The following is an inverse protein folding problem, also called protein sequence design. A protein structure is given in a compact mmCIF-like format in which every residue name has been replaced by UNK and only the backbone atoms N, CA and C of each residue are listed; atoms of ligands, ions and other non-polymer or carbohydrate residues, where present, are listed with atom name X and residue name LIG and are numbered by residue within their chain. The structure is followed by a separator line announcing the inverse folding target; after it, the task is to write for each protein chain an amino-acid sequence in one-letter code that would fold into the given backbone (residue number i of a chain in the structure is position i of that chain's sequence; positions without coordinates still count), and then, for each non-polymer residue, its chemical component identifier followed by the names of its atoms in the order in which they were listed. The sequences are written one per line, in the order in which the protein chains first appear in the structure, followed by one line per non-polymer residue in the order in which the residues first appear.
data_IF_046956396360
#
_entry.id   IF_046956396360
#
_cell.length_a   1.000
_cell.length_b   1.000
_cell.length_c   1.000
_cell.angle_alpha   90.00
_cell.angle_beta   90.00
_cell.angle_gamma   90.00
#
_symmetry.space_group_name_H-M   'P 1'
#
loop_
_entity.id
_entity.type
_entity.pdbx_description
1 polymer ?
#
# COMPACT_ATOMS: atom_id res chain seq x y z
N UNK A 1 -3.42 34.89 -10.05
CA UNK A 1 -3.71 34.60 -9.17
C UNK A 1 -4.27 32.73 -9.63
N UNK A 2 -3.45 32.12 -9.63
CA UNK A 2 -3.71 30.88 -9.63
C UNK A 2 -2.03 29.66 -9.57
N UNK A 3 -2.25 29.73 -7.52
CA UNK A 3 -1.49 28.79 -7.20
C UNK A 3 -2.00 27.92 -5.57
N UNK A 4 -3.49 27.75 -5.82
CA UNK A 4 -4.01 27.21 -4.60
C UNK A 4 -4.08 25.89 -4.91
N UNK A 5 -4.48 25.30 -6.18
CA UNK A 5 -4.61 23.97 -6.67
C UNK A 5 -3.31 22.71 -6.43
N UNK A 6 -2.12 23.55 -6.48
CA UNK A 6 -0.96 22.39 -6.28
C UNK A 6 -0.93 22.25 -5.17
N UNK A 7 -0.75 23.45 -3.97
CA UNK A 7 -0.81 22.43 -2.72
C UNK A 7 -1.58 21.49 -2.05
N UNK A 8 -2.72 21.61 -2.59
CA UNK A 8 -3.96 20.55 -2.08
C UNK A 8 -3.44 19.15 -2.63
N UNK A 9 -3.29 18.81 -3.65
CA UNK A 9 -2.60 17.57 -4.46
C UNK A 9 -1.69 17.16 -4.06
N UNK A 10 -0.66 17.94 -3.62
CA UNK A 10 0.98 17.31 -2.72
C UNK A 10 0.90 17.06 -1.34
N UNK A 11 -0.05 17.65 -0.58
CA UNK A 11 -0.91 17.38 0.62
C UNK A 11 -1.79 16.34 0.64
N UNK A 12 -2.70 15.72 -0.26
CA UNK A 12 -3.52 14.56 -0.68
C UNK A 12 -2.52 13.50 -0.89
N UNK A 13 -1.58 13.81 -1.78
CA UNK A 13 -0.74 12.75 -1.71
C UNK A 13 0.55 12.13 -0.61
N UNK A 14 1.01 13.18 -0.15
CA UNK A 14 1.92 13.04 0.86
C UNK A 14 0.55 12.59 2.12
N UNK A 15 -0.37 12.62 2.48
CA UNK A 15 -1.30 11.94 3.69
C UNK A 15 -1.44 9.94 2.65
N UNK A 16 -1.56 10.48 1.77
CA UNK A 16 -2.15 8.96 0.86
C UNK A 16 -0.70 8.44 1.15
N UNK A 17 0.10 8.60 1.03
CA UNK A 17 1.66 7.99 1.11
C UNK A 17 1.76 7.33 2.28
N UNK A 18 1.40 8.27 2.91
CA UNK A 18 1.53 7.38 4.45
C UNK A 18 1.13 6.24 4.99
N UNK A 19 -0.47 5.76 5.12
CA UNK A 19 -1.07 4.84 4.93
C UNK A 19 -0.66 3.78 3.86
N UNK A 20 -0.56 4.50 2.62
CA UNK A 20 -0.13 3.26 1.68
C UNK A 20 1.06 2.59 1.80
N UNK A 21 2.59 3.27 2.37
CA UNK A 21 3.73 3.32 2.53
C UNK A 21 3.33 1.95 3.54
N UNK A 22 2.88 2.65 4.72
CA UNK A 22 2.30 1.89 5.59
C UNK A 22 2.10 0.50 5.70
N UNK A 23 0.72 0.28 4.97
CA UNK A 23 0.25 -0.77 4.80
C UNK A 23 1.12 -1.84 3.70
N UNK A 24 2.05 -1.04 2.80
CA UNK A 24 3.56 -1.56 1.84
C UNK A 24 4.24 -2.58 3.21
N UNK A 25 4.85 -1.57 3.99
CA UNK A 25 5.78 -2.27 4.90
C UNK A 25 5.52 -3.80 5.50
N UNK A 26 4.34 -3.28 5.99
CA UNK A 26 3.31 -4.40 6.84
C UNK A 26 3.07 -5.22 6.17
N UNK A 27 3.19 -5.54 4.49
CA UNK A 27 2.83 -6.96 3.72
C UNK A 27 4.18 -6.78 3.69
N UNK A 28 5.54 -6.42 3.44
CA UNK A 28 6.27 -6.91 3.00
C UNK A 28 7.22 -7.27 4.06
N UNK A 29 7.15 -7.17 5.38
CA UNK A 29 7.90 -7.95 6.72
C UNK A 29 7.06 -9.12 6.93
N UNK A 30 5.78 -8.96 6.18
CA UNK A 30 5.08 -10.28 6.87
C UNK A 30 5.33 -11.65 5.50
N UNK A 31 5.92 -10.52 4.27
CA UNK A 31 6.13 -12.06 3.24
C UNK A 31 7.68 -12.01 3.67
N UNK A 32 8.38 -11.50 3.90
CA UNK A 32 9.85 -11.82 4.23
C UNK A 32 9.76 -12.49 5.89
N UNK A 33 8.97 -12.88 6.25
CA UNK A 33 8.63 -13.46 7.67
C UNK A 33 8.34 -14.94 7.69
N UNK A 34 6.81 -14.92 6.17
CA UNK A 34 6.43 -16.15 5.87
C UNK A 34 7.21 -16.96 5.10
N UNK A 35 7.60 -17.69 5.50
CA UNK A 35 7.67 -19.09 4.37
C UNK A 35 7.40 -19.73 3.33
N UNK A 36 5.77 -19.40 3.28
CA UNK A 36 4.77 -19.48 2.35
C UNK A 36 4.64 -18.54 1.43
N UNK A 37 4.68 -17.27 1.79
CA UNK A 37 4.97 -15.79 1.04
C UNK A 37 6.04 -15.45 0.09
N UNK A 38 7.33 -16.37 0.86
CA UNK A 38 8.49 -16.20 0.20
C UNK A 38 8.44 -16.63 -0.96
N UNK A 39 7.63 -17.86 -0.83
CA UNK A 39 7.94 -19.34 -2.22
C UNK A 39 6.84 -18.98 -3.48
N UNK A 40 6.21 -17.96 -3.17
CA UNK A 40 4.95 -17.52 -4.21
C UNK A 40 5.25 -16.78 -5.21
N UNK A 41 5.34 -16.42 -6.20
CA UNK A 41 5.48 -15.34 -6.98
C UNK A 41 4.69 -14.23 -7.02
N UNK A 42 3.37 -14.35 -6.12
CA UNK A 42 2.60 -12.86 -6.33
C UNK A 42 2.09 -12.64 -5.00
N UNK A 43 1.57 -11.93 -4.76
CA UNK A 43 0.93 -11.54 -3.09
C UNK A 43 -0.42 -12.54 -3.08
N UNK A 44 -0.60 -12.19 -4.28
CA UNK A 44 -2.30 -13.41 -4.12
C UNK A 44 -2.04 -14.89 -4.13
N UNK A 45 -1.05 -15.37 -4.72
CA UNK A 45 -1.15 -16.78 -3.96
C UNK A 45 -0.45 -17.35 -2.12
N UNK A 46 0.29 -16.47 -2.24
CA UNK A 46 0.70 -16.07 -0.85
C UNK A 46 -0.33 -16.53 0.28
N UNK A 47 -0.29 -16.41 1.61
CA UNK A 47 -1.21 -16.69 2.62
C UNK A 47 -2.40 -15.98 2.94
N UNK A 48 -3.28 -16.49 3.50
CA UNK A 48 -4.76 -15.72 3.63
C UNK A 48 -4.35 -14.37 4.30
N UNK A 49 -3.28 -14.30 5.22
CA UNK A 49 -2.51 -12.95 6.29
C UNK A 49 -1.93 -12.17 5.09
N UNK A 50 -1.20 -12.67 4.45
CA UNK A 50 -0.43 -11.93 3.11
C UNK A 50 -0.97 -11.55 2.16
N UNK A 51 -2.61 -12.09 1.67
CA UNK A 51 -3.33 -11.76 0.60
C UNK A 51 -4.33 -10.50 1.40
N UNK A 52 -4.42 -10.35 2.49
CA UNK A 52 -5.11 -9.62 3.30
C UNK A 52 -4.72 -8.29 3.43
N UNK A 53 -3.00 -8.29 3.67
CA UNK A 53 -2.19 -7.21 3.94
C UNK A 53 -2.05 -6.60 2.54
N UNK A 54 -2.25 -7.35 1.52
CA UNK A 54 -1.69 -6.99 0.22
C UNK A 54 -3.04 -6.20 -0.20
N UNK A 55 -4.81 -6.51 -0.09
CA UNK A 55 -5.84 -6.05 -0.33
C UNK A 55 -5.52 -4.56 0.60
N UNK A 56 -5.27 -4.54 1.51
CA UNK A 56 -5.40 -3.02 2.44
C UNK A 56 -4.31 -1.98 1.78
N UNK A 57 -3.14 -2.80 0.94
CA UNK A 57 -2.56 -2.15 0.45
C UNK A 57 -2.93 -1.30 -0.60
N UNK A 58 -3.76 -1.98 -1.52
CA UNK A 58 -4.82 -1.70 -2.74
C UNK A 58 -5.36 -0.92 -2.69
N UNK A 59 -6.29 -1.12 -1.30
CA UNK A 59 -7.28 -0.02 -1.12
C UNK A 59 -6.75 1.48 -0.60
N UNK A 60 -5.27 1.45 -0.22
CA UNK A 60 -5.21 2.69 0.30
C UNK A 60 -4.21 3.34 -0.98
N UNK A 61 -3.98 2.50 -2.19
CA UNK A 61 -3.42 3.11 -3.15
C UNK A 61 -4.74 3.69 -4.47
N UNK A 62 -5.66 2.69 -4.50
CA UNK A 62 -6.58 2.99 -5.25
C UNK A 62 -7.59 4.15 -4.34
N UNK A 63 -7.59 4.62 -3.02
CA UNK A 63 -8.23 5.32 -2.18
C UNK A 63 -7.07 6.92 -2.39
N UNK A 64 -5.74 6.56 -2.75
CA UNK A 64 -4.97 7.72 -2.70
C UNK A 64 -5.36 8.88 -4.52
N UNK A 65 -6.13 8.20 -5.38
CA UNK A 65 -6.00 8.62 -6.43
C UNK A 65 -7.23 9.53 -7.02
N UNK A 66 -7.94 9.78 -5.95
CA UNK A 66 -9.07 10.62 -6.11
C UNK A 66 -8.96 12.15 -5.93
#
# INVERSE_FOLDING_TARGET
MTSARGTKVQAAVRQAELPMLHAYRLWFEHARKCDHCKRVRTAQEGCESGQGLWGAYRQAYDGGVG
#
